data_IF_537502118703
#
_entry.id   IF_537502118703
#
_cell.length_a   1.000
_cell.length_b   1.000
_cell.length_c   1.000
_cell.angle_alpha   90.00
_cell.angle_beta   90.00
_cell.angle_gamma   90.00
#
_symmetry.space_group_name_H-M   'P 1'
#
loop_
_entity.id
_entity.type
_entity.pdbx_description
1 polymer ?
#
# COMPACT_ATOMS: atom_id res chain seq x y z
N UNK A 1 21.29 -20.35 -5.85
CA UNK A 1 20.43 -20.23 -4.88
C UNK A 1 20.49 -18.80 -3.49
N UNK A 2 21.47 -18.41 -3.72
CA UNK A 2 21.68 -17.00 -3.04
C UNK A 2 20.95 -16.01 -3.25
N UNK A 3 20.85 -15.89 -5.20
CA UNK A 3 20.45 -14.70 -5.51
C UNK A 3 18.88 -14.52 -5.81
N UNK A 4 18.37 -15.91 -5.86
CA UNK A 4 16.78 -15.81 -6.05
C UNK A 4 16.17 -15.40 -3.96
N UNK A 5 17.30 -15.63 -3.54
CA UNK A 5 16.94 -15.55 -1.76
C UNK A 5 16.80 -14.07 -1.74
N UNK A 6 17.62 -12.99 -2.38
CA UNK A 6 18.02 -11.73 -2.42
C UNK A 6 16.90 -10.92 -3.33
N UNK A 7 16.56 -11.31 -4.40
CA UNK A 7 15.60 -10.48 -4.91
C UNK A 7 14.00 -10.84 -4.45
N UNK A 8 13.99 -11.85 -3.89
CA UNK A 8 12.60 -12.21 -2.58
C UNK A 8 12.56 -11.62 -1.22
N UNK A 9 13.58 -11.29 -0.95
CA UNK A 9 13.82 -10.56 0.40
C UNK A 9 13.96 -9.07 0.09
N UNK A 10 14.59 -8.55 -1.23
CA UNK A 10 13.92 -7.12 -1.67
C UNK A 10 12.85 -7.10 -2.06
N UNK A 11 11.90 -7.80 -2.79
CA UNK A 11 10.80 -7.74 -3.19
C UNK A 11 9.73 -8.43 -1.82
N UNK A 12 10.08 -8.70 -0.97
CA UNK A 12 9.78 -8.91 0.55
C UNK A 12 10.23 -8.09 1.36
N UNK A 13 11.01 -7.07 1.30
CA UNK A 13 11.29 -5.72 2.02
C UNK A 13 10.88 -4.76 1.99
N UNK A 14 10.68 -4.69 0.23
CA UNK A 14 9.77 -3.67 -0.37
C UNK A 14 8.35 -3.86 -0.33
N UNK A 15 8.36 -5.31 0.00
CA UNK A 15 6.70 -5.69 0.31
C UNK A 15 6.19 -5.84 2.04
N UNK A 16 7.51 -5.87 2.60
CA UNK A 16 7.53 -5.55 4.45
C UNK A 16 7.74 -4.52 4.76
N UNK A 17 7.93 -3.63 4.34
CA UNK A 17 8.14 -2.04 4.70
C UNK A 17 7.16 -0.88 4.37
N UNK A 18 5.85 -1.61 4.84
CA UNK A 18 4.80 -0.79 4.55
C UNK A 18 3.71 -0.96 4.65
N UNK A 19 2.66 0.36 5.02
CA UNK A 19 1.20 0.42 5.11
C UNK A 19 0.70 1.61 4.86
N UNK A 20 -0.13 1.65 3.85
CA UNK A 20 -1.23 2.99 3.38
C UNK A 20 -0.24 3.95 2.15
N UNK A 21 -0.32 3.31 1.14
CA UNK A 21 0.37 3.94 0.49
C UNK A 21 -0.57 4.41 -0.52
N UNK A 22 -1.55 5.60 -0.19
CA UNK A 22 -1.76 6.57 -0.97
C UNK A 22 -0.80 7.65 -1.06
N UNK A 23 -0.27 8.10 -2.28
CA UNK A 23 1.04 9.37 -2.58
C UNK A 23 -0.16 10.68 -1.86
N UNK A 24 -0.47 10.46 -0.63
CA UNK A 24 -1.01 11.63 -0.31
C UNK A 24 -0.33 12.79 -0.64
N UNK A 25 1.31 12.99 -0.85
CA UNK A 25 1.92 14.47 -0.78
C UNK A 25 2.12 14.51 -2.89
N UNK A 26 1.49 12.93 -3.30
CA UNK A 26 1.24 13.11 -4.79
C UNK A 26 -0.07 14.05 -4.87
N UNK A 27 -0.73 14.20 -4.35
CA UNK A 27 -2.32 14.93 -4.52
C UNK A 27 -2.08 16.22 -5.39
N UNK A 28 -2.47 16.70 -6.18
CA UNK A 28 -2.60 17.47 -6.95
C UNK A 28 -1.37 18.23 -7.58
N UNK A 29 -0.26 17.51 -7.84
CA UNK A 29 0.66 17.18 -8.28
C UNK A 29 0.81 17.50 -9.89
N UNK A 30 0.03 17.06 -10.40
CA UNK A 30 -0.16 16.87 -11.60
C UNK A 30 0.91 15.58 -12.32
N UNK A 31 1.69 14.43 -11.45
CA UNK A 31 2.50 13.82 -11.93
C UNK A 31 1.90 12.60 -13.02
N UNK A 32 2.65 12.04 -13.49
CA UNK A 32 2.03 10.24 -14.26
C UNK A 32 1.62 9.44 -13.10
N UNK A 33 2.31 9.57 -12.03
CA UNK A 33 2.32 8.26 -11.20
C UNK A 33 0.61 9.23 -10.17
N UNK A 34 0.45 10.13 -10.19
CA UNK A 34 -0.72 10.60 -9.57
C UNK A 34 -2.02 10.40 -10.37
N UNK A 35 -1.59 10.80 -12.07
CA UNK A 35 -2.46 10.14 -12.78
C UNK A 35 -2.91 8.64 -12.86
N UNK A 36 -2.37 7.77 -12.35
CA UNK A 36 -2.47 6.34 -12.54
C UNK A 36 -3.71 6.43 -11.01
N UNK A 37 -3.03 6.92 -10.25
CA UNK A 37 -4.23 6.55 -9.12
C UNK A 37 -5.58 7.79 -8.66
N UNK A 38 -5.40 8.82 -9.76
CA UNK A 38 -6.51 9.63 -9.74
C UNK A 38 -6.67 10.33 -11.54
N UNK A 39 -7.11 9.40 -12.26
CA UNK A 39 -7.49 9.04 -13.50
C UNK A 39 -8.01 11.00 -14.25
N UNK A 40 -8.53 11.13 -13.26
CA UNK A 40 -9.21 12.78 -13.62
C UNK A 40 -8.15 13.40 -14.01
N UNK A 41 -7.37 13.73 -13.43
CA UNK A 41 -6.03 14.49 -13.48
C UNK A 41 -5.27 14.71 -14.84
N UNK A 42 -4.42 15.95 -15.34
CA UNK A 42 -3.85 16.24 -16.37
C UNK A 42 -2.54 15.81 -15.93
N UNK A 43 -1.55 15.18 -16.68
CA UNK A 43 -0.20 14.83 -16.75
C UNK A 43 -0.04 15.91 -17.90
N UNK A 44 -0.63 16.17 -18.76
CA UNK A 44 -0.20 17.90 -20.13
C UNK A 44 -0.65 19.14 -19.65
N UNK A 45 -1.26 18.99 -18.41
CA UNK A 45 -1.55 20.98 -18.29
C UNK A 45 -0.09 21.36 -17.92
N UNK A 46 0.03 22.46 -18.36
CA UNK A 46 1.49 23.25 -18.36
C UNK A 46 2.96 22.38 -18.13
N UNK A 47 2.79 21.27 -19.27
CA UNK A 47 3.63 20.49 -19.92
C UNK A 47 3.86 20.55 -21.04
N UNK A 48 5.18 19.95 -22.01
CA UNK A 48 5.05 19.78 -22.89
C UNK A 48 4.89 18.02 -23.14
N UNK A 49 4.87 18.10 -24.75
CA UNK A 49 4.38 16.88 -24.96
C UNK A 49 2.61 15.78 -25.20
N UNK A 50 3.02 15.04 -26.16
CA UNK A 50 1.65 14.27 -25.93
C UNK A 50 1.91 12.71 -25.55
N UNK A 51 2.71 12.22 -24.93
CA UNK A 51 3.20 11.27 -24.43
C UNK A 51 3.86 11.13 -23.17
N UNK A 52 3.26 10.74 -22.13
CA UNK A 52 4.22 10.42 -20.80
C UNK A 52 4.38 9.08 -20.13
N UNK A 53 5.27 8.90 -20.34
CA UNK A 53 5.58 6.97 -19.72
C UNK A 53 7.33 7.34 -18.35
N UNK A 54 6.92 6.34 -17.89
CA UNK A 54 7.97 6.04 -16.84
C UNK A 54 9.12 5.05 -16.99
N UNK A 55 9.00 4.47 -18.93
CA UNK A 55 9.38 4.16 -19.44
C UNK A 55 9.99 2.80 -18.87
N UNK A 56 9.25 1.62 -17.75
CA UNK A 56 9.57 0.34 -17.25
C UNK A 56 10.61 0.93 -15.98
N UNK A 57 11.26 2.35 -15.76
CA UNK A 57 11.48 2.44 -14.31
C UNK A 57 10.33 2.22 -13.54
N UNK A 58 10.35 1.68 -12.63
CA UNK A 58 9.25 1.38 -11.82
C UNK A 58 8.61 2.25 -10.60
N UNK A 59 7.44 3.23 -10.68
CA UNK A 59 6.89 3.69 -9.86
C UNK A 59 6.60 2.85 -8.41
N UNK A 60 7.50 2.91 -7.49
CA UNK A 60 7.33 2.44 -6.50
C UNK A 60 7.08 3.15 -4.68
N UNK A 61 5.55 2.47 -4.64
CA UNK A 61 4.62 3.20 -3.06
C UNK A 61 4.69 2.00 -2.58
N UNK A 62 5.36 2.09 -0.83
CA UNK A 62 5.46 1.09 0.08
C UNK A 62 4.80 2.03 1.63
N UNK A 63 4.29 1.19 2.33
CA UNK A 63 4.26 2.35 3.46
C UNK A 63 3.66 0.89 4.65
N UNK A 64 4.40 1.13 6.02
CA UNK A 64 3.66 0.03 6.61
C UNK A 64 3.81 0.62 8.24
N UNK A 65 2.82 0.05 8.71
CA UNK A 65 2.33 0.50 10.14
C UNK A 65 2.62 -0.46 10.87
N UNK A 66 2.88 -0.90 12.40
CA UNK A 66 2.98 -1.68 13.01
C UNK A 66 2.25 -0.61 14.42
N UNK A 67 1.30 -0.90 15.38
CA UNK A 67 0.87 -0.11 16.50
C UNK A 67 0.75 -1.82 17.53
N UNK A 68 0.90 -1.24 19.01
CA UNK A 68 0.63 -2.21 19.77
C UNK A 68 2.40 -2.43 20.69
N UNK A 69 2.52 -3.38 22.01
CA UNK A 69 3.02 -3.63 22.29
C UNK A 69 4.50 -4.48 21.44
N UNK A 70 3.70 -5.14 20.28
CA UNK A 70 3.80 -6.19 19.57
C UNK A 70 5.27 -5.56 18.24
N UNK A 71 4.79 -4.32 18.35
CA UNK A 71 5.88 -3.34 17.52
C UNK A 71 7.36 -4.26 17.80
N UNK A 72 7.70 -4.74 18.97
CA UNK A 72 9.04 -4.75 19.35
C UNK A 72 9.15 -6.14 18.86
N UNK A 73 8.25 -7.31 19.18
CA UNK A 73 8.32 -8.58 18.90
C UNK A 73 8.35 -8.58 17.05
N UNK A 74 7.55 -7.89 16.24
CA UNK A 74 7.56 -7.62 15.05
C UNK A 74 9.17 -7.44 14.51
N UNK A 75 10.07 -6.58 15.25
CA UNK A 75 11.27 -5.99 15.21
C UNK A 75 12.14 -6.89 15.20
N UNK A 76 12.11 -7.65 16.36
CA UNK A 76 13.53 -8.90 16.75
C UNK A 76 12.84 -10.54 15.97
N UNK A 77 11.89 -10.63 15.76
CA UNK A 77 11.41 -11.37 14.26
C UNK A 77 11.59 -11.50 12.71
N UNK A 78 11.22 -10.08 12.50
CA UNK A 78 11.58 -9.77 11.02
C UNK A 78 12.76 -9.24 10.69
N UNK A 79 13.97 -9.12 11.44
CA UNK A 79 15.54 -8.31 11.22
C UNK A 79 16.15 -9.07 12.47
N UNK A 80 15.99 -9.77 13.37
CA UNK A 80 17.20 -10.22 13.79
C UNK A 80 16.31 -11.70 14.32
N UNK A 81 15.35 -12.15 13.86
CA UNK A 81 15.53 -14.07 13.85
C UNK A 81 15.76 -14.68 15.36
N UNK A 82 14.98 -13.68 16.52
CA UNK A 82 15.21 -13.60 17.75
C UNK A 82 13.96 -13.25 18.19
N UNK A 83 14.01 -14.23 19.22
CA UNK A 83 12.38 -13.90 20.16
C UNK A 83 12.53 -12.95 21.38
N UNK A 84 11.56 -12.58 21.86
CA UNK A 84 11.11 -11.51 23.32
C UNK A 84 12.14 -11.97 24.31
N UNK A 85 12.73 -11.22 24.79
CA UNK A 85 13.14 -11.54 26.09
C UNK A 85 12.55 -11.54 27.34
N UNK A 86 11.28 -10.60 26.98
CA UNK A 86 10.12 -10.57 27.82
C UNK A 86 8.58 -10.96 27.32
N UNK A 87 7.65 -11.05 27.83
CA UNK A 87 6.21 -11.41 27.44
C UNK A 87 5.74 -9.98 27.59
N UNK A 88 4.84 -9.55 26.45
CA UNK A 88 4.14 -8.59 26.42
C UNK A 88 3.45 -8.55 27.71
N UNK A 89 2.80 -7.49 28.27
CA UNK A 89 2.47 -7.41 29.46
C UNK A 89 1.06 -7.24 29.66
N UNK A 90 0.09 -6.66 28.57
CA UNK A 90 -0.77 -6.65 28.56
C UNK A 90 -1.53 -8.16 27.61
N UNK A 91 -2.14 -8.91 28.05
CA UNK A 91 -2.60 -9.97 27.21
C UNK A 91 -3.66 -9.81 26.16
N UNK A 92 -4.58 -9.20 26.78
CA UNK A 92 -5.69 -8.46 25.72
C UNK A 92 -5.64 -7.36 25.02
N UNK A 93 -4.57 -6.43 25.07
CA UNK A 93 -4.25 -5.67 24.28
C UNK A 93 -3.80 -5.93 22.69
N UNK A 94 -4.47 -5.04 22.22
CA UNK A 94 -4.69 -5.32 20.48
C UNK A 94 -3.43 -4.78 19.62
N UNK A 95 -2.78 -5.70 18.97
CA UNK A 95 -1.63 -4.83 17.59
C UNK A 95 -1.65 -4.78 16.77
N UNK A 96 -1.95 -3.68 15.47
CA UNK A 96 -2.71 -3.89 14.61
C UNK A 96 -1.17 -3.83 13.47
N UNK A 97 -1.61 -4.58 12.80
CA UNK A 97 -0.52 -4.41 11.69
C UNK A 97 -1.14 -4.64 10.27
N UNK A 98 -0.52 -3.57 9.41
CA UNK A 98 -0.60 -3.44 8.17
C UNK A 98 0.27 -2.91 7.09
N UNK A 99 0.00 -3.91 5.93
CA UNK A 99 1.35 -3.98 5.04
C UNK A 99 0.49 -3.32 3.65
N UNK A 100 1.05 -2.35 2.98
CA UNK A 100 0.63 -2.29 1.37
C UNK A 100 1.78 -1.58 0.30
N UNK A 101 1.69 -1.92 -0.95
CA UNK A 101 2.90 -1.82 -2.14
C UNK A 101 2.49 -1.84 -3.11
N UNK A 102 2.82 -0.92 -4.06
CA UNK A 102 1.98 -0.85 -4.92
C UNK A 102 3.76 -0.45 -6.01
N UNK A 103 3.66 -1.09 -6.89
CA UNK A 103 4.64 -1.36 -8.00
C UNK A 103 4.11 -0.87 -9.41
N UNK A 104 4.13 0.19 -9.42
CA UNK A 104 4.03 0.63 -11.49
C UNK A 104 4.91 -0.01 -12.12
N UNK A 105 5.23 -1.05 -13.09
CA UNK A 105 5.74 -1.72 -13.71
C UNK A 105 6.01 -0.68 -15.05
N UNK A 106 4.77 -0.71 -15.63
CA UNK A 106 4.75 0.65 -17.11
C UNK A 106 3.13 1.38 -16.41
N UNK A 107 3.66 2.65 -17.00
CA UNK A 107 2.65 3.60 -17.19
C UNK A 107 2.64 4.49 -18.49
N UNK A 108 1.62 4.21 -19.58
CA UNK A 108 1.70 5.59 -20.66
C UNK A 108 0.42 6.35 -20.31
N UNK A 109 0.99 7.49 -20.59
CA UNK A 109 -0.30 8.26 -21.12
C UNK A 109 -0.29 9.35 -21.99
N UNK A 110 -1.51 9.46 -23.02
CA UNK A 110 -1.12 9.94 -24.44
C UNK A 110 -2.61 11.01 -24.13
N UNK A 111 -2.19 11.93 -25.05
CA UNK A 111 -2.81 13.21 -25.23
C UNK A 111 -3.56 12.78 -26.14
N UNK A 112 -5.10 12.33 -26.63
CA UNK A 112 -5.51 12.63 -27.90
C UNK A 112 -5.54 13.43 -28.77
N UNK A 113 -6.72 14.24 -27.69
CA UNK A 113 -7.18 15.22 -27.89
C UNK A 113 -6.61 16.50 -27.32
N UNK A 114 -6.25 17.59 -28.11
CA UNK A 114 -5.40 18.83 -27.26
C UNK A 114 -6.70 19.41 -26.59
N UNK A 115 -7.49 19.88 -27.81
CA UNK A 115 -8.91 21.12 -27.73
C UNK A 115 -9.81 20.42 -26.72
N UNK A 116 -9.85 19.24 -26.24
CA UNK A 116 -11.07 18.32 -25.33
C UNK A 116 -9.94 18.37 -24.44
N UNK A 117 -8.41 18.81 -24.23
CA UNK A 117 -7.92 17.62 -23.19
C UNK A 117 -8.12 16.40 -22.56
N UNK A 118 -8.51 15.73 -23.72
CA UNK A 118 -8.88 13.93 -23.58
C UNK A 118 -7.42 13.37 -24.06
N UNK A 119 -6.96 12.58 -22.63
CA UNK A 119 -5.77 11.72 -22.22
C UNK A 119 -6.34 10.74 -22.06
N UNK A 120 -5.79 9.44 -22.45
CA UNK A 120 -5.78 8.13 -22.38
C UNK A 120 -4.86 7.40 -22.04
N UNK A 121 -5.08 6.87 -20.58
CA UNK A 121 -3.77 6.10 -19.84
C UNK A 121 -3.96 4.50 -20.04
N UNK A 122 -2.57 3.81 -19.89
CA UNK A 122 -2.61 2.55 -19.82
C UNK A 122 -1.60 2.30 -19.09
N UNK A 123 -1.92 0.98 -18.17
CA UNK A 123 -1.06 0.63 -16.54
C UNK A 123 -1.23 -0.33 -16.12
N UNK A 124 0.50 -1.03 -15.87
CA UNK A 124 0.54 -2.09 -15.81
C UNK A 124 1.19 -2.42 -14.05
N UNK A 125 0.52 -2.58 -12.98
CA UNK A 125 0.98 -2.24 -11.71
C UNK A 125 0.70 -4.07 -10.72
N UNK A 126 1.19 -3.87 -10.18
CA UNK A 126 1.50 -4.96 -8.74
C UNK A 126 1.26 -4.74 -7.79
N UNK A 127 0.11 -4.63 -6.63
CA UNK A 127 -0.22 -4.32 -5.24
C UNK A 127 -0.51 -5.33 -4.55
N UNK A 128 -0.18 -5.09 -3.21
CA UNK A 128 0.21 -5.47 -1.85
C UNK A 128 -0.90 -4.97 -1.19
N UNK A 129 -1.73 -6.11 -0.34
CA UNK A 129 -2.45 -4.92 0.76
C UNK A 129 -2.57 -6.42 1.89
N UNK A 130 -1.83 -5.85 3.22
CA UNK A 130 -1.66 -6.94 4.46
C UNK A 130 -2.21 -6.32 5.14
N UNK A 131 -3.40 -7.11 6.44
CA UNK A 131 -3.88 -6.08 7.37
C UNK A 131 -3.64 -7.85 8.36
N UNK A 132 -3.32 -7.09 9.83
CA UNK A 132 -3.18 -7.79 10.64
C UNK A 132 -3.74 -7.35 12.27
N UNK A 133 -4.59 -8.11 13.14
CA UNK A 133 -4.92 -7.90 14.09
C UNK A 133 -4.85 -8.77 15.52
N UNK A 134 -3.90 -8.85 16.39
CA UNK A 134 -3.50 -9.91 16.87
C UNK A 134 -3.41 -9.72 18.83
N UNK A 135 -3.69 -10.17 19.35
CA UNK A 135 -3.78 -9.93 20.92
C UNK A 135 -2.07 -10.33 21.02
N UNK A 136 -1.34 -9.06 22.14
CA UNK A 136 -0.50 -9.76 22.82
C UNK A 136 -0.01 -10.98 23.25
N UNK A 137 -1.32 -11.74 23.77
CA UNK A 137 -1.11 -13.17 24.02
C UNK A 137 -0.95 -13.87 23.13
N UNK A 138 -1.41 -13.82 22.12
CA UNK A 138 -0.92 -14.90 20.38
C UNK A 138 -0.03 -14.15 20.26
N UNK A 139 0.86 -13.43 20.39
CA UNK A 139 2.30 -12.79 19.96
C UNK A 139 3.03 -13.46 21.17
N UNK A 140 2.89 -13.78 22.30
CA UNK A 140 3.49 -14.12 23.59
C UNK A 140 3.35 -15.79 22.99
N UNK A 141 2.24 -16.21 22.55
CA UNK A 141 2.20 -17.98 22.45
C UNK A 141 2.99 -18.01 21.21
N UNK A 142 3.12 -17.27 20.88
CA UNK A 142 3.85 -17.86 19.18
C UNK A 142 5.23 -17.86 19.30
N UNK A 143 5.74 -16.47 20.00
CA UNK A 143 7.16 -16.60 20.72
C UNK A 143 7.35 -17.76 21.13
N UNK A 144 6.87 -18.75 21.85
CA UNK A 144 7.19 -20.25 22.06
C UNK A 144 7.95 -19.85 23.81
N UNK A 145 7.58 -21.29 24.48
CA UNK A 145 9.15 -21.23 25.53
C UNK A 145 9.56 -20.69 26.65
N UNK A 146 9.58 -19.37 26.77
CA UNK A 146 10.17 -18.67 27.71
C UNK A 146 9.03 -18.02 28.84
N UNK A 147 8.26 -17.95 28.42
CA UNK A 147 6.50 -17.18 29.24
C UNK A 147 5.93 -18.38 30.12
N UNK A 148 5.62 -17.70 31.52
CA UNK A 148 4.69 -18.77 31.98
C UNK A 148 3.03 -18.74 31.33
N UNK A 149 3.46 -20.15 30.64
CA UNK A 149 1.71 -20.48 30.13
C UNK A 149 1.04 -20.63 30.91
N UNK A 150 0.37 -20.19 31.37
CA UNK A 150 -0.93 -20.42 32.07
C UNK A 150 -2.12 -21.41 31.92
N UNK A 151 -2.33 -22.58 32.50
CA UNK A 151 -2.20 -23.76 32.69
C UNK A 151 -3.76 -23.63 32.16
N UNK A 152 -4.60 -22.37 32.33
CA UNK A 152 -5.85 -22.94 31.72
C UNK A 152 -6.49 -21.20 31.13
N UNK A 153 -6.66 -20.62 30.24
CA UNK A 153 -6.77 -19.74 29.89
C UNK A 153 -8.67 -19.42 29.72
N UNK A 154 -9.46 -18.40 30.81
CA UNK A 154 -10.36 -18.47 31.18
C UNK A 154 -11.28 -18.35 29.97
N UNK A 155 -12.73 -19.16 29.93
CA UNK A 155 -13.36 -18.99 28.30
C UNK A 155 -13.72 -17.81 27.87
N UNK A 156 -13.59 -16.99 26.46
CA UNK A 156 -13.59 -15.90 26.19
C UNK A 156 -12.41 -14.99 26.12
N UNK A 157 -11.64 -15.64 27.12
CA UNK A 157 -9.89 -14.89 26.77
C UNK A 157 -9.71 -14.74 25.31
N UNK A 158 -10.15 -15.60 24.56
CA UNK A 158 -9.99 -15.96 23.30
C UNK A 158 -7.63 -15.51 22.77
N UNK A 159 -7.25 -16.72 23.73
CA UNK A 159 -5.50 -16.47 22.91
C UNK A 159 -5.24 -16.35 21.80
N UNK A 160 -6.28 -17.18 20.75
CA UNK A 160 -5.86 -17.17 19.15
C UNK A 160 -6.59 -15.92 18.75
N UNK A 161 -7.24 -15.33 19.47
CA UNK A 161 -8.48 -14.33 18.66
C UNK A 161 -7.65 -13.57 17.73
N UNK A 162 -7.66 -13.47 16.42
CA UNK A 162 -7.18 -12.76 15.54
C UNK A 162 -7.52 -12.34 14.22
N UNK A 163 -6.56 -11.68 13.10
CA UNK A 163 -7.58 -11.75 11.93
C UNK A 163 -6.23 -11.62 11.24
N UNK A 164 -6.42 -11.85 10.13
CA UNK A 164 -5.48 -11.65 9.23
C UNK A 164 -5.89 -11.71 7.68
N UNK A 165 -5.57 -10.46 7.27
CA UNK A 165 -6.12 -10.36 5.66
C UNK A 165 -4.35 -9.99 4.56
N UNK A 166 -4.60 -10.71 3.52
CA UNK A 166 -3.48 -10.80 2.69
C UNK A 166 -4.41 -10.41 0.91
N UNK A 167 -4.09 -9.39 0.25
CA UNK A 167 -4.05 -9.83 -1.21
C UNK A 167 -2.52 -9.08 -1.81
N UNK A 168 -2.45 -9.77 -3.11
CA UNK A 168 -1.60 -9.77 -4.02
C UNK A 168 -2.16 -10.13 -5.25
N UNK A 169 -2.19 -8.73 -6.04
CA UNK A 169 -2.65 -8.89 -7.18
C UNK A 169 -2.18 -8.23 -8.62
N UNK A 170 -1.68 -8.89 -9.56
CA UNK A 170 -1.44 -7.82 -11.14
C UNK A 170 -2.41 -7.24 -11.46
N UNK A 171 -2.65 -5.78 -11.78
CA UNK A 171 -3.86 -5.02 -12.27
C UNK A 171 -3.12 -4.36 -13.51
N UNK A 172 -4.11 -4.74 -14.41
CA UNK A 172 -3.68 -4.17 -16.30
C UNK A 172 -5.18 -3.02 -16.28
N UNK A 173 -4.66 -2.05 -16.22
CA UNK A 173 -5.76 -1.07 -16.49
C UNK A 173 -5.77 0.05 -17.77
N UNK A 174 -6.88 0.55 -18.11
CA UNK A 174 -6.93 1.52 -19.12
C UNK A 174 -7.53 2.44 -18.83
N UNK A 175 -7.62 4.21 -18.80
CA UNK A 175 -8.01 4.49 -18.33
C UNK A 175 -8.30 5.89 -19.40
N UNK A 176 -9.52 7.04 -19.22
CA UNK A 176 -9.59 8.08 -20.12
C UNK A 176 -10.16 9.41 -19.28
N UNK A 177 -9.48 10.44 -19.29
CA UNK A 177 -9.66 11.42 -18.72
C UNK A 177 -9.97 12.68 -19.73
N UNK A 178 -11.34 13.87 -19.99
CA UNK A 178 -11.75 14.64 -20.61
C UNK A 178 -12.23 15.72 -19.54
N UNK A 179 -11.51 16.77 -20.35
CA UNK A 179 -12.04 18.38 -20.31
C UNK A 179 -13.26 18.57 -20.78
N UNK A 180 -14.07 18.89 -19.68
CA UNK A 180 -15.66 19.13 -20.78
C UNK A 180 -15.73 20.96 -20.74
N UNK A 181 -15.44 21.65 -19.93
CA UNK A 181 -15.19 22.85 -20.02
C UNK A 181 -14.11 23.48 -18.87
N UNK A 182 -13.18 24.64 -19.29
CA UNK A 182 -12.52 25.36 -18.37
C UNK A 182 -12.42 24.87 -17.11
N UNK A 183 -13.59 24.62 -16.56
CA UNK A 183 -13.47 24.41 -14.97
C UNK A 183 -13.90 23.32 -14.40
N UNK A 184 -14.37 22.27 -15.22
CA UNK A 184 -14.62 20.67 -14.94
C UNK A 184 -13.87 20.11 -15.64
N UNK A 185 -13.47 18.35 -15.43
CA UNK A 185 -12.93 17.32 -15.96
C UNK A 185 -13.55 16.19 -14.94
N UNK A 186 -13.24 14.97 -15.39
CA UNK A 186 -13.54 13.90 -15.32
C UNK A 186 -12.82 12.70 -15.93
N UNK A 187 -12.68 11.68 -15.34
CA UNK A 187 -11.26 10.61 -15.61
C UNK A 187 -12.04 9.26 -15.12
N UNK A 188 -12.20 8.00 -15.75
CA UNK A 188 -12.35 6.71 -15.45
C UNK A 188 -11.41 6.11 -16.35
N UNK A 189 -10.91 5.09 -15.15
CA UNK A 189 -10.24 3.89 -15.11
C UNK A 189 -10.86 2.61 -14.68
N UNK A 190 -10.75 1.67 -15.81
CA UNK A 190 -10.94 0.42 -15.80
C UNK A 190 -10.17 -0.52 -15.88
N UNK A 191 -10.07 -1.81 -14.93
CA UNK A 191 -8.83 -2.57 -14.83
C UNK A 191 -9.60 -3.81 -14.71
N UNK A 192 -8.91 -4.81 -15.36
CA UNK A 192 -8.43 -6.47 -15.18
C UNK A 192 -7.58 -6.71 -14.27
N UNK A 193 -7.60 -7.21 -12.98
CA UNK A 193 -7.17 -7.92 -12.15
C UNK A 193 -7.18 -9.47 -12.14
N UNK A 194 -5.70 -9.82 -12.09
CA UNK A 194 -5.18 -10.99 -12.06
C UNK A 194 -4.82 -11.43 -10.50
N UNK A 195 -5.70 -12.09 -9.89
CA UNK A 195 -5.64 -12.61 -8.28
C UNK A 195 -4.28 -13.27 -8.00
N UNK A 196 -3.27 -13.23 -7.43
CA UNK A 196 -1.96 -13.86 -7.03
C UNK A 196 -1.95 -14.82 -6.17
N UNK A 197 -2.47 -14.09 -4.56
CA UNK A 197 -2.39 -14.77 -3.51
C UNK A 197 -3.09 -14.02 -2.50
N UNK A 198 -4.39 -15.05 -1.67
CA UNK A 198 -5.40 -13.97 -1.28
C UNK A 198 -5.21 -15.18 0.26
N UNK A 199 -5.43 -14.22 1.26
CA UNK A 199 -5.79 -14.97 2.34
C UNK A 199 -6.82 -13.73 3.46
N UNK A 200 -7.71 -13.96 3.33
CA UNK A 200 -8.99 -13.42 4.48
C UNK A 200 -9.55 -14.74 5.79
N UNK A 201 -9.03 -14.44 6.87
CA UNK A 201 -9.47 -15.28 7.94
C UNK A 201 -9.38 -14.47 9.36
N UNK A 202 -10.11 -15.65 10.36
CA UNK A 202 -9.63 -15.24 11.43
C UNK A 202 -10.61 -15.94 12.53
N UNK A 203 -10.12 -15.60 13.47
CA UNK A 203 -10.10 -16.74 14.83
C UNK A 203 -11.00 -15.76 16.29
N UNK A 204 -12.25 -16.13 15.78
CA UNK A 204 -13.57 -15.16 16.68
C UNK A 204 -13.47 -15.53 17.93
N UNK A 205 -12.83 -16.73 18.45
CA UNK A 205 -13.30 -17.71 19.38
C UNK A 205 -12.11 -18.39 19.49
N UNK A 206 -11.12 -18.44 20.93
CA UNK A 206 -10.44 -19.78 21.42
C UNK A 206 -10.62 -19.74 22.31
N UNK A 207 -10.26 -20.92 23.10
CA UNK A 207 -9.90 -21.09 24.77
C UNK A 207 -8.49 -22.42 24.84
N UNK A 208 -8.01 -22.50 25.79
CA UNK A 208 -7.00 -23.12 25.66
C UNK A 208 -6.53 -24.18 26.93
N UNK A 209 -5.95 -24.86 27.00
CA UNK A 209 -5.46 -25.68 28.03
C UNK A 209 -4.16 -26.40 28.20
N UNK A 210 -3.38 -26.04 28.87
CA UNK A 210 -2.24 -26.29 28.92
C UNK A 210 -1.57 -27.29 29.51
N UNK A 211 -1.23 -28.89 29.34
CA UNK A 211 -0.83 -29.92 30.27
C UNK A 211 0.47 -29.98 30.81
N UNK A 212 0.92 -29.55 31.34
CA UNK A 212 2.53 -29.41 31.84
C UNK A 212 3.44 -30.96 31.81
N UNK A 213 2.58 -31.39 32.50
CA UNK A 213 3.39 -32.90 32.03
C UNK A 213 3.85 -33.52 31.22
N UNK A 214 3.00 -33.00 30.13
CA UNK A 214 3.31 -34.18 28.61
C UNK A 214 3.71 -32.50 27.82
N UNK A 215 3.81 -31.57 27.67
CA UNK A 215 3.96 -30.03 27.70
C UNK A 215 3.19 -30.05 26.18
N UNK A 216 1.88 -30.27 26.53
CA UNK A 216 0.88 -30.64 25.66
C UNK A 216 -0.34 -28.92 25.93
N UNK A 217 -0.68 -28.27 24.46
CA UNK A 217 -1.48 -27.34 24.71
C UNK A 217 -2.88 -27.78 23.38
N UNK A 218 -3.72 -27.81 24.17
CA UNK A 218 -5.50 -28.16 23.79
C UNK A 218 -5.72 -26.83 23.40
N UNK A 219 -6.44 -26.74 22.13
CA UNK A 219 -7.45 -25.77 21.64
C UNK A 219 -8.68 -25.83 20.97
N UNK A 220 -9.85 -25.02 21.67
CA UNK A 220 -10.79 -25.22 21.28
C UNK A 220 -11.04 -24.38 20.15
N UNK A 221 -11.24 -23.78 19.06
CA UNK A 221 -10.99 -22.73 18.24
C UNK A 221 -12.28 -22.91 17.31
N UNK A 222 -12.97 -21.80 17.09
CA UNK A 222 -13.85 -21.32 16.08
C UNK A 222 -13.54 -20.43 15.25
N UNK A 223 -13.32 -20.10 13.78
CA UNK A 223 -12.76 -19.39 12.76
C UNK A 223 -12.57 -20.03 12.07
N UNK A 224 -12.89 -18.76 10.19
CA UNK A 224 -12.59 -19.49 8.89
C UNK A 224 -12.16 -18.85 8.46
N UNK A 225 -11.15 -19.44 7.48
CA UNK A 225 -10.39 -18.49 6.79
C UNK A 225 -10.09 -18.99 5.13
N UNK A 226 -10.48 -18.18 4.13
CA UNK A 226 -10.48 -18.42 2.69
C UNK A 226 -9.03 -18.23 2.52
N UNK A 227 -8.04 -19.01 1.49
CA UNK A 227 -7.01 -18.27 1.32
C UNK A 227 -6.86 -19.49 0.10
N UNK A 228 -5.23 -18.59 -0.98
CA UNK A 228 -4.89 -19.81 -1.89
C UNK A 228 -3.59 -19.96 -1.57
N UNK A 229 -3.18 -21.41 -2.26
CA UNK A 229 -1.84 -21.83 -2.15
C UNK A 229 -0.75 -21.29 -2.55
N UNK A 230 -0.76 -20.17 -3.55
CA UNK A 230 -0.01 -19.44 -4.36
C UNK A 230 1.58 -18.76 -3.80
N UNK A 231 1.55 -19.04 -2.61
CA UNK A 231 2.50 -18.21 -2.14
C UNK A 231 4.01 -18.81 -1.91
N UNK A 232 3.85 -19.71 -2.15
CA UNK A 232 5.22 -20.48 -1.51
C UNK A 232 6.35 -20.97 -2.95
N UNK A 233 5.60 -20.55 -4.12
CA UNK A 233 6.39 -20.36 -5.47
C UNK A 233 6.15 -19.67 -6.12
N UNK A 234 6.48 -18.20 -6.01
CA UNK A 234 6.10 -16.76 -6.78
C UNK A 234 7.48 -17.04 -8.03
N UNK A 235 6.87 -16.57 -9.22
CA UNK A 235 7.56 -16.49 -10.23
C UNK A 235 7.51 -15.09 -10.81
N UNK A 236 8.38 -14.42 -12.01
CA UNK A 236 8.07 -13.30 -12.58
C UNK A 236 6.58 -13.68 -13.30
N UNK A 237 6.43 -14.46 -14.05
CA UNK A 237 5.37 -14.45 -14.36
C UNK A 237 3.74 -14.87 -13.87
N UNK A 238 4.07 -14.86 -12.68
CA UNK A 238 3.08 -14.52 -11.45
C UNK A 238 2.69 -12.81 -11.62
N UNK A 239 3.77 -12.33 -12.23
CA UNK A 239 2.85 -10.55 -12.22
C UNK A 239 2.98 -10.22 -13.26
N UNK A 240 2.49 -11.31 -14.44
CA UNK A 240 1.82 -10.64 -15.54
C UNK A 240 0.55 -11.10 -15.57
N UNK A 241 -0.43 -10.75 -16.59
CA UNK A 241 -1.80 -10.31 -16.75
C UNK A 241 -2.47 -12.13 -17.13
N UNK A 242 -2.85 -12.70 -16.29
CA UNK A 242 -3.44 -14.25 -16.31
C UNK A 242 -4.92 -14.32 -15.81
N UNK A 243 -5.17 -15.52 -16.60
CA UNK A 243 -6.79 -15.59 -16.20
C UNK A 243 -7.34 -16.42 -15.23
N UNK A 244 -6.16 -16.87 -14.31
CA UNK A 244 -6.21 -17.73 -13.38
C UNK A 244 -6.99 -17.53 -11.99
N UNK A 245 -7.35 -16.25 -11.62
CA UNK A 245 -8.26 -16.01 -10.94
C UNK A 245 -8.60 -14.55 -11.53
N UNK A 246 -9.52 -13.79 -12.25
CA UNK A 246 -9.64 -12.72 -12.82
C UNK A 246 -10.70 -12.44 -12.25
N UNK A 247 -10.11 -10.88 -12.20
CA UNK A 247 -10.71 -9.74 -11.18
C UNK A 247 -11.49 -8.57 -12.43
N UNK A 248 -12.07 -7.69 -11.81
CA UNK A 248 -11.93 -6.46 -12.67
C UNK A 248 -12.37 -5.17 -11.67
N UNK A 249 -12.01 -4.29 -12.03
CA UNK A 249 -12.56 -2.75 -10.74
C UNK A 249 -12.73 -1.82 -11.64
N UNK A 250 -13.05 -0.74 -11.17
CA UNK A 250 -13.64 0.58 -11.81
C UNK A 250 -12.75 1.68 -11.06
N UNK A 251 -12.52 2.45 -10.91
CA UNK A 251 -12.06 3.78 -10.74
C UNK A 251 -12.45 4.85 -11.40
N UNK A 252 -13.13 6.01 -10.59
CA UNK A 252 -13.40 7.34 -11.63
C UNK A 252 -13.94 8.32 -10.50
N UNK A 253 -13.39 9.83 -10.98
CA UNK A 253 -13.72 10.73 -10.21
C UNK A 253 -13.65 12.00 -11.34
N UNK A 254 -14.22 13.16 -10.67
CA UNK A 254 -13.69 14.54 -11.07
C UNK A 254 -13.11 15.76 -10.47
N UNK A 255 -12.75 16.61 -11.04
CA UNK A 255 -12.33 17.51 -10.54
C UNK A 255 -13.27 19.16 -11.04
N UNK A 256 -13.06 20.00 -10.09
CA UNK A 256 -14.35 21.12 -10.41
C UNK A 256 -13.55 22.05 -9.77
N UNK A 257 -12.95 22.89 -10.99
CA UNK A 257 -12.44 24.66 -10.49
C UNK A 257 -13.67 25.66 -10.08
N UNK A 258 -13.27 25.76 -9.34
CA UNK A 258 -14.58 26.99 -8.37
C UNK A 258 -14.23 28.38 -8.94
N UNK A 259 -12.69 28.67 -8.82
CA UNK A 259 -12.07 29.75 -9.42
C UNK A 259 -10.83 29.49 -9.75
N UNK A 260 -10.28 30.80 -10.14
CA UNK A 260 -8.47 30.74 -10.25
C UNK A 260 -7.97 29.99 -9.63
N UNK A 261 -7.96 29.90 -7.70
CA UNK A 261 -7.18 29.41 -6.96
C UNK A 261 -7.86 28.48 -6.58
N UNK A 262 -8.96 27.90 -6.49
CA UNK A 262 -9.60 27.15 -5.69
C UNK A 262 -10.29 25.74 -6.65
N UNK A 263 -9.82 24.20 -6.43
CA UNK A 263 -10.04 22.95 -6.81
C UNK A 263 -10.84 22.35 -5.84
N UNK A 264 -11.96 21.44 -6.30
CA UNK A 264 -12.18 20.81 -5.77
C UNK A 264 -12.63 19.52 -6.23
N UNK A 265 -12.64 17.80 -5.45
CA UNK A 265 -12.25 16.57 -6.31
C UNK A 265 -13.14 15.74 -5.42
N UNK A 266 -13.94 15.08 -6.46
CA UNK A 266 -14.58 13.68 -5.83
C UNK A 266 -13.80 12.60 -6.32
N UNK A 267 -13.74 11.52 -5.65
CA UNK A 267 -13.19 10.00 -6.31
C UNK A 267 -14.15 8.78 -5.81
N UNK A 268 -14.30 7.77 -6.54
CA UNK A 268 -14.32 6.32 -5.92
C UNK A 268 -13.30 5.32 -6.81
N UNK A 269 -12.40 5.01 -5.86
CA UNK A 269 -11.10 4.20 -6.73
C UNK A 269 -11.28 2.43 -5.91
N UNK A 270 -11.17 1.49 -7.00
CA UNK A 270 -11.02 0.33 -6.85
C UNK A 270 -12.20 -0.60 -6.42
N UNK A 271 -13.58 0.10 -6.98
CA UNK A 271 -14.74 -0.57 -7.17
C UNK A 271 -14.81 -1.94 -7.91
N UNK A 272 -14.50 -2.97 -6.93
CA UNK A 272 -14.34 -4.13 -7.88
C UNK A 272 -14.44 -5.54 -6.83
N UNK A 273 -14.17 -6.62 -8.05
CA UNK A 273 -13.97 -7.87 -6.96
C UNK A 273 -13.09 -8.91 -7.85
N UNK A 274 -12.27 -9.77 -7.10
CA UNK A 274 -11.62 -10.89 -7.94
C UNK A 274 -12.67 -12.43 -7.45
N UNK A 275 -12.34 -13.26 -8.46
CA UNK A 275 -13.04 -14.35 -8.23
C UNK A 275 -11.79 -15.57 -8.33
N UNK A 276 -11.69 -16.08 -6.74
CA UNK A 276 -10.84 -16.97 -6.52
C UNK A 276 -10.87 -18.35 -6.66
N UNK A 277 -10.48 -18.72 -8.16
CA UNK A 277 -11.25 -19.81 -9.01
C UNK A 277 -9.70 -21.16 -8.78
N UNK A 278 -8.38 -20.64 -8.72
CA UNK A 278 -7.90 -21.72 -8.46
C UNK A 278 -6.83 -21.85 -7.60
N UNK A 279 -6.87 -22.80 -6.92
CA UNK A 279 -5.88 -23.39 -5.89
C UNK A 279 -6.60 -22.30 -4.37
N UNK A 280 -8.16 -22.38 -4.89
CA UNK A 280 -8.88 -21.49 -3.44
C UNK A 280 -9.20 -22.16 -2.61
N UNK A 281 -9.13 -22.42 -1.05
CA UNK A 281 -9.52 -23.69 -0.09
C UNK A 281 -10.22 -22.58 0.48
N UNK A 282 -11.23 -23.35 1.94
CA UNK A 282 -11.43 -22.95 2.80
C UNK A 282 -11.26 -23.79 3.97
N UNK A 283 -11.19 -23.47 4.96
CA UNK A 283 -10.80 -23.83 6.56
C UNK A 283 -12.05 -23.48 7.31
N UNK A 284 -12.73 -24.13 7.88
CA UNK A 284 -13.94 -24.03 9.11
C UNK A 284 -13.51 -24.90 10.53
N UNK A 285 -13.14 -24.40 11.12
CA UNK A 285 -13.07 -25.04 12.23
C UNK A 285 -14.26 -24.14 13.58
N UNK A 286 -14.72 -25.45 14.14
CA UNK A 286 -15.76 -25.68 15.22
C UNK A 286 -15.03 -25.39 16.75
N UNK A 287 -15.69 -25.26 17.21
CA UNK A 287 -15.61 -25.22 19.05
C UNK A 287 -15.54 -26.81 19.57
N UNK A 288 -16.16 -27.77 18.60
CA UNK A 288 -16.20 -28.91 18.85
C UNK A 288 -14.59 -29.57 18.33
N UNK A 289 -14.20 -28.95 17.90
CA UNK A 289 -12.86 -29.62 17.28
C UNK A 289 -11.27 -29.27 18.26
N UNK A 290 -10.84 -29.88 18.89
CA UNK A 290 -9.78 -29.63 19.67
C UNK A 290 -8.31 -30.05 18.46
N UNK A 291 -7.81 -29.11 18.56
CA UNK A 291 -6.62 -28.97 17.75
C UNK A 291 -5.23 -28.71 19.12
N UNK A 292 -4.86 -30.27 19.10
CA UNK A 292 -3.74 -30.66 20.26
C UNK A 292 -2.41 -30.28 19.51
N UNK A 293 -1.82 -29.38 20.23
CA UNK A 293 -0.43 -29.22 19.97
C UNK A 293 0.58 -29.80 20.84
N UNK A 294 1.35 -30.63 20.74
CA UNK A 294 2.20 -31.46 21.18
C UNK A 294 3.81 -30.59 21.28
N UNK A 295 4.37 -31.19 21.80
CA UNK A 295 6.11 -30.25 22.42
C UNK A 295 5.68 -28.51 22.36
N UNK A 296 4.84 -27.81 23.20
CA UNK A 296 4.11 -26.63 22.98
C UNK A 296 5.30 -25.25 23.03
N UNK A 297 5.92 -26.03 24.71
CA UNK A 297 6.77 -24.78 25.23
C UNK A 297 8.09 -24.51 24.18
N UNK A 298 8.93 -25.49 23.44
CA UNK A 298 9.22 -25.36 22.63
C UNK A 298 9.35 -25.52 21.13
N UNK A 299 8.29 -25.30 20.39
CA UNK A 299 7.87 -24.71 19.61
C UNK A 299 8.08 -23.36 19.11
N UNK A 300 9.35 -23.59 17.93
CA UNK A 300 9.55 -23.37 17.12
C UNK A 300 8.86 -22.88 15.73
N UNK A 301 9.07 -21.72 14.63
CA UNK A 301 8.83 -21.72 13.35
C UNK A 301 8.84 -23.19 12.57
N UNK A 302 9.24 -23.92 12.69
CA UNK A 302 9.24 -25.17 11.76
C UNK A 302 8.28 -25.59 12.34
N UNK A 303 7.90 -26.15 13.80
CA UNK A 303 7.05 -26.76 14.59
C UNK A 303 5.91 -26.12 14.55
N UNK A 304 5.52 -24.31 14.22
CA UNK A 304 4.26 -23.97 13.75
C UNK A 304 3.76 -24.27 12.64
N UNK A 305 4.64 -24.15 11.25
CA UNK A 305 4.33 -24.31 10.15
C UNK A 305 3.55 -25.62 9.75
N UNK A 306 4.40 -27.00 10.50
CA UNK A 306 4.06 -28.22 10.14
C UNK A 306 2.46 -28.54 11.04
N UNK A 307 2.15 -27.58 11.93
CA UNK A 307 1.00 -28.08 12.49
C UNK A 307 -0.05 -27.41 12.03
N UNK A 308 0.43 -26.11 11.31
CA UNK A 308 -0.63 -25.31 10.53
C UNK A 308 -0.95 -26.05 9.08
N UNK A 309 0.21 -26.86 8.41
CA UNK A 309 0.29 -27.76 7.12
C UNK A 309 -0.35 -29.31 7.93
N UNK A 310 -0.49 -29.67 8.71
CA UNK A 310 -1.50 -30.43 9.39
C UNK A 310 -2.85 -29.98 9.49
N UNK A 311 -3.05 -28.96 10.41
CA UNK A 311 -4.50 -28.42 10.37
C UNK A 311 -5.14 -28.32 8.91
N UNK A 312 -4.36 -27.92 8.35
CA UNK A 312 -4.75 -27.68 7.04
C UNK A 312 -5.24 -28.73 6.11
N UNK A 313 -3.90 -29.97 6.08
CA UNK A 313 -4.58 -31.15 5.81
C UNK A 313 -5.80 -32.09 5.66
N UNK A 314 -6.35 -31.83 7.48
CA UNK A 314 -7.23 -32.23 8.03
C UNK A 314 -8.53 -31.34 7.71
N UNK A 315 -8.53 -30.21 7.55
CA UNK A 315 -9.64 -29.19 7.60
C UNK A 315 -9.86 -28.59 6.44
N UNK A 316 -9.04 -28.23 5.47
CA UNK A 316 -9.01 -27.27 4.16
C UNK A 316 -9.75 -27.96 3.07
N UNK A 317 -10.81 -27.70 2.41
CA UNK A 317 -11.73 -28.17 1.51
C UNK A 317 -11.33 -26.99 0.35
N UNK A 318 -11.27 -27.51 -1.24
CA UNK A 318 -11.22 -26.84 -2.29
C UNK A 318 -12.53 -25.76 -2.11
N UNK A 319 -12.39 -24.46 -3.09
CA UNK A 319 -13.27 -23.46 -2.84
C UNK A 319 -12.98 -22.51 -3.62
N UNK A 320 -14.11 -22.41 -4.31
CA UNK A 320 -13.91 -21.50 -4.95
C UNK A 320 -15.00 -20.11 -4.46
N UNK A 321 -14.60 -18.88 -4.53
CA UNK A 321 -14.94 -17.68 -3.96
C UNK A 321 -14.30 -16.44 -4.31
N UNK A 322 -15.33 -15.26 -3.88
CA UNK A 322 -15.11 -13.84 -4.63
C UNK A 322 -15.16 -12.88 -3.24
N UNK A 323 -13.87 -11.87 -4.04
CA UNK A 323 -13.38 -11.33 -2.55
C UNK A 323 -14.31 -9.70 -2.86
N UNK A 324 -14.57 -8.76 -2.64
CA UNK A 324 -14.42 -7.39 -2.86
C UNK A 324 -12.91 -6.90 -2.67
N UNK A 325 -12.72 -5.78 -3.56
CA UNK A 325 -11.40 -4.84 -3.13
C UNK A 325 -11.74 -4.08 -2.19
N UNK A 326 -10.43 -3.46 -1.49
CA UNK A 326 -10.88 -2.48 -0.65
C UNK A 326 -11.24 -1.06 -0.89
N UNK A 327 -12.49 -0.94 -1.59
CA UNK A 327 -12.62 0.37 -2.16
C UNK A 327 -12.71 1.63 -1.24
N UNK A 328 -12.38 2.72 -2.22
CA UNK A 328 -12.20 3.94 -1.38
C UNK A 328 -13.00 5.11 -1.73
N UNK A 329 -13.34 6.07 -1.00
CA UNK A 329 -13.96 7.18 -1.44
C UNK A 329 -13.09 8.06 -0.78
N UNK A 330 -12.97 9.45 -1.94
CA UNK A 330 -11.83 10.43 -1.41
C UNK A 330 -12.80 12.03 -2.28
N UNK A 331 -12.41 13.00 -0.82
CA UNK A 331 -13.25 14.11 -1.65
C UNK A 331 -11.57 14.97 -0.89
N UNK A 332 -11.48 15.99 -2.09
CA UNK A 332 -10.04 16.85 -1.53
C UNK A 332 -10.53 18.23 -2.47
N UNK A 333 -10.08 19.24 -1.64
CA UNK A 333 -9.92 20.58 -1.75
C UNK A 333 -7.80 20.82 -2.39
N UNK A 334 -8.32 22.02 -3.37
CA UNK A 334 -6.65 22.63 -3.29
C UNK A 334 -7.13 24.22 -3.41
N UNK A 335 -6.36 24.71 -2.77
CA UNK A 335 -6.05 26.19 -2.74
C UNK A 335 -4.90 26.57 -3.17
N UNK A 336 -4.39 27.55 -4.23
CA UNK A 336 -3.33 28.31 -4.74
C UNK A 336 -3.41 29.59 -3.83
N UNK A 337 -2.82 29.77 -2.82
CA UNK A 337 -2.35 30.37 -1.88
C UNK A 337 -1.65 31.44 -2.52
N UNK A 338 -0.55 31.02 -3.06
CA UNK A 338 0.23 32.16 -3.48
C UNK A 338 1.23 30.69 -5.06
N UNK A 339 1.64 31.67 -5.93
CA UNK A 339 2.26 31.56 -7.27
C UNK A 339 3.20 29.97 -6.87
N UNK A 340 3.31 30.54 -6.01
CA UNK A 340 4.72 29.26 -5.22
C UNK A 340 4.47 28.23 -4.19
N UNK A 341 2.99 28.23 -3.78
CA UNK A 341 2.56 27.78 -2.76
C UNK A 341 0.98 27.46 -2.88
N UNK A 342 0.86 26.19 -2.84
CA UNK A 342 -0.68 25.56 -2.97
C UNK A 342 -0.89 24.56 -1.66
N UNK A 343 -1.97 25.06 -0.64
CA UNK A 343 -2.31 24.30 0.29
C UNK A 343 -3.27 23.28 -0.19
N UNK A 344 -3.59 21.97 0.22
CA UNK A 344 -4.50 21.11 -0.18
C UNK A 344 -5.01 20.14 0.93
N UNK A 345 -6.20 19.80 1.34
CA UNK A 345 -6.89 18.86 1.93
C UNK A 345 -7.31 17.66 1.11
N UNK A 346 -6.97 16.53 2.21
CA UNK A 346 -7.63 15.79 1.14
C UNK A 346 -8.21 14.33 2.59
N UNK A 347 -9.50 13.90 2.08
CA UNK A 347 -10.23 12.71 3.14
C UNK A 347 -10.03 11.78 2.00
N UNK A 348 -9.74 10.58 2.88
CA UNK A 348 -10.08 9.23 2.17
C UNK A 348 -11.14 8.57 3.09
N UNK A 349 -11.47 7.32 2.92
CA UNK A 349 -12.19 6.49 3.43
C UNK A 349 -12.13 5.41 2.92
N UNK A 350 -11.69 4.11 3.40
CA UNK A 350 -11.43 2.40 3.22
C UNK A 350 -12.43 1.73 3.69
N UNK A 351 -13.29 0.87 2.97
CA UNK A 351 -14.76 0.31 3.14
C UNK A 351 -13.89 -0.68 4.04
N UNK A 352 -13.02 -1.58 3.42
CA UNK A 352 -12.54 -2.52 3.79
C UNK A 352 -11.99 -2.77 5.38
N UNK A 353 -11.22 -1.93 5.41
CA UNK A 353 -10.72 -1.07 7.05
C UNK A 353 -11.38 -0.62 7.46
N UNK A 354 -12.74 0.01 7.60
CA UNK A 354 -13.58 0.82 8.18
C UNK A 354 -12.48 1.98 8.39
N UNK A 355 -11.29 2.47 8.06
CA UNK A 355 -10.97 3.47 8.35
C UNK A 355 -10.97 5.00 7.44
N UNK A 356 -11.06 6.14 8.12
CA UNK A 356 -11.02 7.15 8.00
C UNK A 356 -9.29 8.58 7.91
N UNK A 357 -8.88 8.90 6.54
CA UNK A 357 -7.68 9.29 6.77
C UNK A 357 -8.23 10.89 6.48
N UNK A 358 -7.69 12.24 7.33
CA UNK A 358 -7.19 12.93 6.97
C UNK A 358 -5.96 13.62 6.54
N UNK A 359 -5.68 14.44 5.91
CA UNK A 359 -4.34 14.73 5.00
C UNK A 359 -4.27 16.02 4.67
N UNK A 360 -3.52 17.15 5.43
CA UNK A 360 -2.78 18.84 5.16
C UNK A 360 -1.67 18.71 3.93
N UNK A 361 -1.92 18.75 2.94
CA UNK A 361 -0.54 18.37 1.65
C UNK A 361 0.20 20.19 1.25
N UNK A 362 1.13 20.49 1.65
CA UNK A 362 1.69 21.84 1.54
C UNK A 362 2.51 21.38 0.38
N UNK A 363 2.85 22.18 -0.89
CA UNK A 363 3.38 21.98 -1.87
C UNK A 363 4.52 23.32 -2.15
N UNK A 364 5.29 23.26 -2.02
CA UNK A 364 6.53 24.37 -1.85
C UNK A 364 7.07 24.88 -3.32
N UNK A 365 6.74 25.61 -4.76
CA UNK A 365 7.16 25.55 -5.61
C UNK A 365 8.25 26.59 -5.42
N UNK A 366 9.69 25.77 -6.06
CA UNK A 366 10.57 26.76 -6.52
C UNK A 366 11.07 26.35 -7.92
N UNK A 367 10.58 27.21 -9.12
CA UNK A 367 10.97 26.40 -10.34
C UNK A 367 9.91 25.38 -10.82
N UNK A 368 11.01 24.13 -11.30
CA UNK A 368 10.53 22.91 -11.60
C UNK A 368 10.78 22.11 -10.39
N UNK A 369 11.46 22.77 -8.96
CA UNK A 369 11.36 21.82 -7.61
C UNK A 369 10.24 22.68 -6.86
N UNK A 370 9.94 21.19 -6.29
CA UNK A 370 8.65 20.97 -5.23
C UNK A 370 8.97 20.16 -4.25
N UNK A 371 8.94 21.16 -3.02
CA UNK A 371 8.97 20.74 -1.81
C UNK A 371 7.54 20.41 -0.77
N UNK A 372 7.17 19.01 -0.54
CA UNK A 372 6.15 18.56 -0.53
C UNK A 372 5.89 18.26 0.87
N UNK A 373 5.19 18.66 1.91
CA UNK A 373 4.78 18.96 3.33
C UNK A 373 3.52 17.79 3.25
N UNK A 374 3.53 16.72 4.14
CA UNK A 374 1.77 15.98 4.63
C UNK A 374 1.97 15.86 6.05
N UNK A 375 1.22 16.68 6.34
CA UNK A 375 0.31 15.54 7.70
C UNK A 375 -1.18 15.51 8.02
N UNK A 376 -0.69 14.39 8.29
CA UNK A 376 -2.04 13.57 8.18
C UNK A 376 -2.47 13.12 10.28
N UNK A 377 -3.62 12.76 9.67
CA UNK A 377 -4.05 12.19 10.81
C UNK A 377 -5.65 10.59 10.13
N UNK A 378 -5.13 9.87 11.15
CA UNK A 378 -6.71 8.62 10.55
C UNK A 378 -6.99 8.11 11.82
N UNK A 379 -8.00 7.05 11.42
CA UNK A 379 -9.11 6.93 13.02
C UNK A 379 -8.33 6.08 13.41
N UNK A 380 -6.85 5.05 13.06
CA UNK A 380 -6.47 4.18 14.01
C UNK A 380 -5.21 4.98 15.26
N UNK A 381 -5.61 6.50 15.08
CA UNK A 381 -5.04 7.50 16.11
C UNK A 381 -3.40 7.66 15.21
N UNK A 382 -3.50 7.47 14.02
CA UNK A 382 -2.01 7.51 13.64
C UNK A 382 -1.94 9.08 13.31
N UNK A 383 -0.53 9.54 13.69
CA UNK A 383 0.08 10.91 12.99
C UNK A 383 1.11 10.94 12.27
N UNK A 384 0.48 11.31 10.81
CA UNK A 384 1.54 10.94 10.05
C UNK A 384 2.41 12.52 9.64
N UNK A 385 3.51 12.67 9.31
CA UNK A 385 4.29 13.19 9.07
C UNK A 385 5.39 13.14 7.70
N UNK A 386 4.70 13.53 6.76
CA UNK A 386 5.40 13.54 5.26
C UNK A 386 6.41 14.27 4.85
N UNK A 387 7.64 14.00 4.06
CA UNK A 387 8.52 14.74 3.28
C UNK A 387 8.58 14.38 1.90
N UNK A 388 8.04 15.05 0.71
CA UNK A 388 8.69 14.35 -0.29
C UNK A 388 9.25 15.20 -1.07
N UNK A 389 9.97 15.49 -2.24
CA UNK A 389 10.70 16.01 -2.97
C UNK A 389 10.36 15.75 -4.30
N UNK A 390 10.18 16.53 -5.33
CA UNK A 390 9.71 16.56 -6.67
C UNK A 390 10.00 17.04 -7.58
N UNK A 391 10.88 16.63 -8.64
CA UNK A 391 11.27 17.44 -9.96
C UNK A 391 10.06 17.54 -10.72
N UNK A 392 9.68 18.77 -11.30
CA UNK A 392 8.36 18.67 -12.84
C UNK A 392 8.88 19.83 -13.08
N UNK A 393 9.69 19.51 -14.62
CA UNK A 393 9.93 19.88 -15.60
C UNK A 393 8.93 19.65 -16.60
N UNK A 394 9.11 20.22 -17.79
CA UNK A 394 7.88 20.19 -18.83
C UNK A 394 8.62 18.76 -19.64
N UNK A 395 9.84 18.03 -19.47
CA UNK A 395 9.85 16.54 -19.69
C UNK A 395 9.53 15.98 -18.71
N UNK A 396 10.07 15.70 -17.80
CA UNK A 396 11.03 15.17 -16.83
C UNK A 396 9.70 15.27 -15.58
N UNK A 397 9.41 14.35 -15.04
CA UNK A 397 8.79 13.90 -13.10
C UNK A 397 9.88 13.33 -12.68
N UNK A 398 10.71 13.33 -11.65
CA UNK A 398 10.88 12.52 -10.63
C UNK A 398 10.64 13.08 -9.16
N UNK A 399 10.35 11.95 -8.59
CA UNK A 399 10.31 12.34 -6.91
C UNK A 399 10.50 11.59 -6.08
N UNK A 400 11.01 11.43 -4.69
CA UNK A 400 11.62 10.75 -3.89
C UNK A 400 10.98 11.11 -1.96
N UNK A 401 10.69 10.28 -1.57
CA UNK A 401 10.11 10.63 -0.56
C UNK A 401 9.55 9.98 0.44
N UNK A 402 9.01 10.09 1.42
CA UNK A 402 8.21 9.53 2.52
C UNK A 402 6.87 10.45 3.05
N UNK A 403 5.72 9.86 3.15
CA UNK A 403 4.58 10.09 3.94
C UNK A 403 4.70 9.91 5.49
N UNK A 404 5.59 9.42 6.16
CA UNK A 404 5.98 8.81 7.10
C UNK A 404 7.13 8.88 7.64
N UNK A 405 8.00 10.33 7.11
CA UNK A 405 8.88 10.45 7.72
C UNK A 405 10.03 10.15 8.94
N UNK A 406 9.05 10.81 9.99
CA UNK A 406 9.44 10.39 11.48
C UNK A 406 9.81 9.17 11.75
N UNK A 407 9.08 8.22 11.46
CA UNK A 407 8.72 6.67 12.08
C UNK A 407 9.61 6.03 10.90
N UNK A 408 9.91 6.87 9.64
CA UNK A 408 10.55 5.61 8.85
C UNK A 408 12.24 6.13 9.33
N UNK A 409 12.63 7.06 9.77
CA UNK A 409 13.88 7.92 10.09
C UNK A 409 14.19 6.55 11.68
N UNK A 410 13.17 6.59 12.34
CA UNK A 410 13.66 5.46 13.67
C UNK A 410 13.65 4.30 12.97
N UNK A 411 12.69 3.57 12.16
CA UNK A 411 13.11 2.29 11.78
C UNK A 411 14.56 2.27 11.31
N UNK A 412 14.69 3.28 10.28
CA UNK A 412 15.97 3.10 10.51
C UNK A 412 17.44 3.07 11.31
N UNK A 413 17.56 3.83 12.22
CA UNK A 413 17.94 3.68 13.54
C UNK A 413 18.24 2.34 14.16
N UNK A 414 16.88 1.62 14.32
CA UNK A 414 16.72 1.07 14.79
C UNK A 414 17.11 -0.37 14.07
N UNK A 415 17.23 -0.10 12.75
CA UNK A 415 18.34 -0.90 11.88
C UNK A 415 19.68 -1.17 12.42
N UNK A 416 20.25 -0.18 12.48
CA UNK A 416 21.56 0.17 12.82
C UNK A 416 22.01 0.09 14.43
N UNK A 417 21.14 0.57 15.15
CA UNK A 417 21.54 0.33 16.75
C UNK A 417 20.67 -0.67 17.71
N UNK A 418 20.86 -1.69 18.00
CA UNK A 418 20.69 -2.96 18.52
C UNK A 418 20.09 -2.54 19.85
N UNK A 419 20.76 -1.18 20.89
CA UNK A 419 20.21 -0.63 21.77
C UNK A 419 19.32 0.18 21.78
N UNK A 420 18.97 1.05 20.65
CA UNK A 420 17.79 1.57 20.71
C UNK A 420 16.64 1.46 21.22
N UNK A 421 15.91 2.07 22.44
CA UNK A 421 14.54 1.20 22.83
C UNK A 421 13.46 1.96 21.88
N UNK A 422 12.42 1.06 21.93
CA UNK A 422 11.02 0.73 20.74
C UNK A 422 9.93 2.25 21.47
N UNK A 423 9.22 2.49 20.34
CA UNK A 423 8.16 3.12 20.97
C UNK A 423 6.93 2.09 19.99
N UNK A 424 5.51 1.69 21.17
CA UNK A 424 4.41 1.04 20.74
C UNK A 424 4.33 1.23 19.32
N UNK A 425 4.51 1.90 18.62
CA UNK A 425 4.12 2.45 17.14
C UNK A 425 5.40 2.69 16.18
N UNK A 426 5.74 1.86 15.08
CA UNK A 426 6.78 1.42 13.99
C UNK A 426 5.47 2.04 12.70
N UNK A 427 6.39 3.09 12.05
CA UNK A 427 6.20 3.22 10.69
C UNK A 427 7.28 2.87 9.58
N UNK A 428 6.69 2.72 8.50
CA UNK A 428 7.61 3.01 7.43
C UNK A 428 7.43 3.40 5.68
N UNK A 429 7.80 4.07 5.45
CA UNK A 429 6.87 4.54 4.15
C UNK A 429 7.53 5.07 3.49
N UNK A 430 8.01 5.01 1.95
CA UNK A 430 9.26 4.91 0.84
C UNK A 430 7.96 5.63 -0.33
N UNK A 431 8.19 6.49 -1.15
CA UNK A 431 7.63 6.87 -2.41
C UNK A 431 8.90 7.12 -3.06
N UNK A 432 8.92 6.75 -4.75
CA UNK A 432 9.72 7.13 -5.41
C UNK A 432 8.92 6.58 -7.36
N UNK A 433 9.53 7.88 -7.57
CA UNK A 433 9.18 7.72 -9.24
C UNK A 433 9.65 8.31 -10.32
N UNK A 434 9.49 7.97 -11.37
CA UNK A 434 9.79 8.80 -12.82
C UNK A 434 9.24 8.15 -13.87
N UNK A 435 9.32 9.79 -14.43
CA UNK A 435 8.53 9.86 -15.90
C UNK A 435 9.05 10.74 -16.97
N UNK A 436 9.17 10.54 -18.46
CA UNK A 436 9.46 11.26 -19.39
C UNK A 436 8.09 11.23 -19.87
N UNK A 437 8.01 12.76 -20.77
CA UNK A 437 7.03 13.41 -21.94
C UNK A 437 7.95 13.25 -22.76
N UNK A 438 7.15 13.24 -24.05
CA UNK A 438 7.79 12.83 -25.59
C UNK A 438 7.02 14.20 -26.23
N UNK A 439 7.01 14.74 -26.60
CA UNK A 439 6.68 15.24 -28.37
C UNK A 439 7.12 16.45 -28.43
N UNK A 440 6.87 17.55 -29.06
CA UNK A 440 7.23 19.03 -29.22
C UNK A 440 6.45 20.14 -28.11
N UNK A 441 7.13 21.09 -27.88
CA UNK A 441 7.02 21.93 -26.86
C UNK A 441 5.91 23.38 -27.53
N UNK A 442 6.91 23.57 -29.13
CA UNK A 442 6.90 24.67 -29.46
C UNK A 442 6.64 24.59 -31.01
N UNK A 443 5.90 23.70 -31.63
CA UNK A 443 5.92 23.06 -33.03
C UNK A 443 6.73 22.63 -33.68
N UNK A 444 8.26 23.12 -33.23
CA UNK A 444 9.44 23.09 -33.74
C UNK A 444 9.79 21.73 -33.97
N UNK A 445 9.38 20.69 -34.16
CA UNK A 445 9.61 19.30 -33.76
C UNK A 445 10.59 18.63 -33.37
N UNK A 446 11.33 19.28 -32.94
CA UNK A 446 12.77 18.62 -32.45
C UNK A 446 12.84 18.25 -30.63
N UNK A 447 12.75 16.35 -30.96
CA UNK A 447 12.89 15.62 -30.08
C UNK A 447 13.60 15.80 -29.25
N UNK A 448 15.07 16.59 -28.75
CA UNK A 448 15.72 16.66 -28.18
C UNK A 448 16.36 17.93 -27.96
N UNK A 449 15.45 19.08 -27.31
CA UNK A 449 15.63 20.67 -27.09
C UNK A 449 16.81 19.95 -25.51
N UNK A 450 17.72 21.10 -25.50
CA UNK A 450 18.67 21.15 -24.22
C UNK A 450 18.50 21.81 -23.51
N UNK A 451 16.85 22.01 -22.90
CA UNK A 451 16.69 22.33 -21.55
C UNK A 451 15.68 21.19 -20.65
N UNK A 452 16.19 20.56 -20.07
CA UNK A 452 16.20 19.49 -19.54
C UNK A 452 15.27 19.68 -17.99
N UNK A 453 16.44 20.84 -17.70
CA UNK A 453 15.60 21.69 -16.61
C UNK A 453 15.58 23.32 -16.97
N UNK A 454 13.95 23.39 -16.60
CA UNK A 454 13.81 25.37 -16.51
C UNK A 454 14.87 25.79 -15.26
N UNK A 455 16.15 25.91 -15.03
CA UNK A 455 17.10 26.58 -14.02
C UNK A 455 16.35 28.07 -14.74
N UNK A 456 16.44 28.89 -13.93
CA UNK A 456 16.14 30.38 -13.78
C UNK A 456 17.37 31.08 -14.55
N UNK A 457 16.79 31.30 -15.96
CA UNK A 457 18.10 32.12 -16.21
C UNK A 457 18.39 33.46 -15.39
N UNK A 458 19.66 33.65 -15.46
CA UNK A 458 20.51 34.56 -13.86
C UNK A 458 19.84 36.03 -14.18
N UNK A 459 18.84 36.41 -15.09
CA UNK A 459 18.33 37.76 -15.62
C UNK A 459 16.79 37.68 -14.66
N UNK A 460 16.28 36.62 -14.49
CA UNK A 460 15.06 36.87 -13.30
C UNK A 460 13.70 36.83 -14.47
N UNK A 461 14.18 36.66 -16.09
CA UNK A 461 13.31 36.36 -17.25
C UNK A 461 12.75 35.52 -17.32
N UNK A 462 12.01 34.61 -16.97
CA UNK A 462 11.07 33.27 -17.49
C UNK A 462 10.69 33.92 -18.87
N UNK A 463 11.16 32.54 -19.67
CA UNK A 463 10.71 32.44 -20.99
C UNK A 463 9.57 31.95 -21.07
N UNK A 464 8.75 32.83 -21.06
CA UNK A 464 7.43 32.15 -21.74
C UNK A 464 7.31 31.50 -22.84
N UNK A 465 7.60 30.25 -22.67
CA UNK A 465 7.17 29.11 -23.95
C UNK A 465 5.67 29.00 -23.59
N UNK A 466 5.18 29.53 -23.92
CA UNK A 466 3.83 29.22 -24.16
C UNK A 466 3.10 28.20 -25.23
N UNK A 467 3.27 26.55 -24.54
CA UNK A 467 2.99 26.10 -25.48
C UNK A 467 1.87 25.75 -25.73
N UNK A 468 1.10 26.64 -25.61
CA UNK A 468 0.16 26.68 -25.61
C UNK A 468 -0.75 28.51 -26.42
N UNK A 469 -0.27 29.15 -27.19
CA UNK A 469 -1.01 30.05 -28.29
C UNK A 469 -2.78 29.38 -28.68
N UNK A 470 -3.38 29.57 -28.25
CA UNK A 470 -4.89 29.62 -28.64
C UNK A 470 -5.01 30.89 -30.06
#
# INVERSE_FOLDING_TARGET
MRTKASVFLFLLVATAGGLQAQHYSLYNSGTLAESVENPWVSVFDNACGFVASNFFIPTVNGDGFLQGDAAEAGREFLFWDRKLQQPLSDPDAKNHLNVYGHLNVITVKYLYDQATGTELLFDHSVRSMNAATVKNITVNLAQGGSFPIQNTYPPGTGPLNSNLFHYLYAETSIGARRRFDESFSAGVKLSYLSGIAHFDGGIGYSDGNYFAAVDQMDFKIRGEAEYTTYANDLGISDFLPSFRNPGFSISGGIEKRMDERFKFTLAVKDLGVINWKEKGEQVVLTPAQVIDVENFSVLNKNGAKAELDSIRAQYATAHTYRTALPTRFEAGGSLDVHPNYTANVLVGYFTKFKRADLNLINDFKYGDFHLILNAGYNTYHNFLLGLNFLIRSPRVDFFVGSDNLLPSIKVNRQLNDRNYQFSSRTAANVNFGFALRLGACDGSGAFLDAGWLNLRDKRGKRRKEDCFTF
#
